data_IF_641189731366
#
_entry.id   IF_641189731366
#
_cell.length_a   1.000
_cell.length_b   1.000
_cell.length_c   1.000
_cell.angle_alpha   90.00
_cell.angle_beta   90.00
_cell.angle_gamma   90.00
#
_symmetry.space_group_name_H-M   'P 1'
#
loop_
_entity.id
_entity.type
_entity.pdbx_description
1 polymer ?
#
# COMPACT_ATOMS: atom_id res chain seq x y z
N UNK A 1 45.25 4.81 3.94
CA UNK A 1 44.08 5.68 3.66
C UNK A 1 42.95 5.04 3.28
N UNK A 2 41.89 4.66 3.78
CA UNK A 2 41.23 3.54 2.94
C UNK A 2 40.17 4.22 1.99
N UNK A 3 40.08 3.10 1.24
CA UNK A 3 39.21 3.52 -0.16
C UNK A 3 37.72 3.90 0.09
N UNK A 4 37.25 4.47 -0.36
CA UNK A 4 35.73 4.91 -1.11
C UNK A 4 35.29 3.77 -0.68
N UNK A 5 34.23 3.86 0.71
CA UNK A 5 32.68 2.89 0.45
C UNK A 5 31.47 3.78 -0.33
N UNK A 6 31.52 3.66 -1.56
CA UNK A 6 30.51 3.79 -2.66
C UNK A 6 29.98 2.77 -2.45
N UNK A 7 28.72 2.48 -1.66
CA UNK A 7 27.85 1.58 -1.83
C UNK A 7 26.48 1.87 -2.30
N UNK A 8 26.11 1.90 -3.83
CA UNK A 8 24.91 2.36 -4.29
C UNK A 8 24.01 1.81 -3.57
N UNK A 9 23.15 1.97 -3.00
CA UNK A 9 22.03 1.40 -2.09
C UNK A 9 20.72 1.73 -3.03
N UNK A 10 21.21 0.76 -4.19
CA UNK A 10 20.21 0.90 -5.29
C UNK A 10 18.83 1.18 -5.58
N UNK A 11 18.11 1.69 -6.77
CA UNK A 11 16.70 1.50 -6.61
C UNK A 11 16.20 0.65 -6.17
N UNK A 12 15.34 0.51 -5.35
CA UNK A 12 14.81 -0.60 -4.96
C UNK A 12 13.59 -1.33 -6.02
N UNK A 13 14.15 -2.42 -5.83
CA UNK A 13 12.88 -3.05 -6.73
C UNK A 13 11.38 -3.01 -6.36
N UNK A 14 10.73 -2.14 -7.19
CA UNK A 14 9.58 -2.41 -7.21
C UNK A 14 8.90 -3.35 -8.11
N UNK A 15 7.51 -3.96 -6.86
CA UNK A 15 6.91 -4.81 -8.00
C UNK A 15 5.28 -4.37 -7.43
N UNK A 16 4.60 -5.07 -9.18
CA UNK A 16 3.14 -5.01 -8.55
C UNK A 16 2.77 -5.99 -8.26
N UNK A 17 2.07 -5.90 -7.27
CA UNK A 17 1.30 -7.13 -6.08
C UNK A 17 0.14 -7.32 -7.08
N UNK A 18 0.12 -8.81 -6.61
CA UNK A 18 -1.26 -9.30 -7.22
C UNK A 18 -2.89 -9.34 -6.12
N UNK A 19 -3.48 -9.58 -6.43
CA UNK A 19 -5.07 -9.34 -5.79
C UNK A 19 -5.49 -8.70 -4.89
N UNK A 20 -5.59 -7.36 -4.96
CA UNK A 20 -5.84 -6.63 -3.75
C UNK A 20 -7.11 -6.70 -3.29
N UNK A 21 -7.11 -7.10 -2.37
CA UNK A 21 -8.30 -6.85 -1.52
C UNK A 21 -8.56 -6.17 -0.44
N UNK A 22 -9.59 -5.61 0.33
CA UNK A 22 -10.16 -4.57 0.96
C UNK A 22 -11.69 -5.53 1.77
N UNK A 23 -11.11 -5.70 3.33
CA UNK A 23 -12.05 -6.59 4.13
C UNK A 23 -11.97 -8.32 3.14
N UNK A 24 -11.01 -8.73 2.82
CA UNK A 24 -11.04 -9.92 2.20
C UNK A 24 -11.59 -10.20 0.50
N UNK A 25 -12.18 -8.93 0.14
CA UNK A 25 -12.81 -8.59 -1.34
C UNK A 25 -12.21 -8.01 -2.04
N UNK A 26 -12.52 -8.12 -3.78
CA UNK A 26 -12.04 -7.20 -4.54
C UNK A 26 -12.94 -6.44 -5.01
N UNK A 27 -12.87 -5.38 -4.38
CA UNK A 27 -13.59 -4.29 -4.86
C UNK A 27 -15.18 -4.00 -4.47
N UNK A 28 -15.17 -4.07 -2.65
CA UNK A 28 -16.57 -4.57 -2.03
C UNK A 28 -17.11 -3.18 -1.93
N UNK A 29 -18.55 -3.53 -2.00
CA UNK A 29 -19.34 -2.72 -1.61
C UNK A 29 -20.23 -2.72 -0.67
N UNK A 30 -20.38 -1.36 0.16
CA UNK A 30 -21.12 -1.00 1.84
C UNK A 30 -20.22 -2.07 2.51
N UNK A 31 -19.06 -1.49 3.24
CA UNK A 31 -18.16 -1.75 4.33
C UNK A 31 -18.61 -0.68 4.82
N UNK A 32 -19.21 -1.51 6.28
CA UNK A 32 -19.35 -0.64 7.58
C UNK A 32 -18.34 -0.77 8.51
N UNK A 33 -17.39 -1.34 8.07
CA UNK A 33 -16.11 -0.62 9.54
C UNK A 33 -15.43 0.01 9.14
N UNK A 34 -15.54 1.42 9.98
CA UNK A 34 -14.66 2.39 10.34
C UNK A 34 -13.23 2.29 9.77
N UNK A 35 -13.02 1.01 10.20
CA UNK A 35 -11.20 1.18 9.52
C UNK A 35 -11.13 -0.53 8.72
N UNK A 36 -11.71 0.10 7.32
CA UNK A 36 -11.04 -1.66 6.66
C UNK A 36 -9.84 -2.26 6.00
N UNK A 37 -9.26 -3.20 6.46
CA UNK A 37 -8.03 -4.12 6.40
C UNK A 37 -7.86 -4.08 4.89
N UNK A 38 -6.55 -4.09 4.22
CA UNK A 38 -6.39 -4.20 2.99
C UNK A 38 -5.20 -5.23 3.01
N UNK A 39 -5.56 -6.26 2.17
CA UNK A 39 -4.52 -7.34 1.76
C UNK A 39 -4.24 -7.14 0.05
N UNK A 40 -2.67 -7.66 0.03
CA UNK A 40 -2.16 -7.85 -0.99
C UNK A 40 -1.73 -8.93 -1.59
N UNK A 41 -1.57 -9.74 -2.72
CA UNK A 41 -0.61 -10.85 -2.76
C UNK A 41 0.58 -10.69 -3.48
N UNK A 42 1.87 -11.07 -2.55
CA UNK A 42 3.20 -10.93 -3.08
C UNK A 42 3.34 -12.31 -4.20
N UNK A 43 3.72 -12.14 -5.35
CA UNK A 43 4.44 -12.97 -6.45
C UNK A 43 5.07 -14.57 -5.43
N UNK A 44 5.06 -15.55 -5.71
CA UNK A 44 5.44 -16.40 -5.33
C UNK A 44 7.05 -16.37 -5.75
N UNK A 45 7.91 -17.11 -4.42
CA UNK A 45 9.38 -16.85 -4.64
C UNK A 45 10.12 -15.20 -4.61
N UNK A 46 8.91 -14.08 -3.82
CA UNK A 46 9.82 -12.74 -3.93
C UNK A 46 8.69 -12.48 -2.43
N UNK A 47 10.12 -11.86 -1.62
CA UNK A 47 9.67 -11.27 -0.18
C UNK A 47 9.34 -9.99 -0.07
N UNK A 48 8.89 -9.71 0.07
CA UNK A 48 8.36 -7.80 0.20
C UNK A 48 9.10 -7.48 1.55
N UNK A 49 10.07 -6.09 1.44
CA UNK A 49 11.02 -5.46 2.76
C UNK A 49 10.06 -4.18 3.06
N UNK A 50 9.16 -3.72 2.28
CA UNK A 50 8.63 -3.00 2.46
C UNK A 50 7.20 -2.28 1.77
N UNK A 51 6.31 -1.57 2.42
CA UNK A 51 5.15 -1.19 1.20
C UNK A 51 4.49 0.16 1.83
N UNK A 52 3.73 1.03 0.83
CA UNK A 52 3.35 2.17 1.33
C UNK A 52 1.55 1.94 0.74
N UNK A 53 0.73 2.52 1.48
CA UNK A 53 -0.55 2.43 0.89
C UNK A 53 -1.12 4.16 0.99
N UNK A 54 -1.82 4.28 -0.12
CA UNK A 54 -2.81 5.10 -0.80
C UNK A 54 -4.12 5.02 -0.65
N UNK A 55 -4.63 5.84 0.15
CA UNK A 55 -6.42 6.08 -0.48
C UNK A 55 -6.39 7.30 -0.11
N UNK A 56 -7.67 7.33 -1.33
CA UNK A 56 -7.97 8.87 -1.57
C UNK A 56 -9.62 8.71 -2.19
N UNK A 57 -9.95 10.02 -2.06
CA UNK A 57 -11.20 10.25 -2.88
C UNK A 57 -11.74 10.33 -4.12
N UNK A 58 -10.65 9.96 -4.86
CA UNK A 58 -10.62 9.83 -6.37
C UNK A 58 -9.74 8.99 -7.07
N UNK A 59 -10.24 8.40 -7.75
CA UNK A 59 -9.23 7.74 -9.18
C UNK A 59 -7.91 8.73 -9.67
N UNK A 60 -8.41 9.64 -10.02
CA UNK A 60 -7.14 10.53 -10.25
C UNK A 60 -6.26 11.10 -9.40
N UNK A 61 -6.69 11.37 -8.21
CA UNK A 61 -6.28 11.68 -7.13
C UNK A 61 -5.09 10.94 -6.90
N UNK A 62 -5.37 9.47 -6.66
CA UNK A 62 -4.39 8.39 -6.64
C UNK A 62 -3.27 7.93 -7.22
N UNK A 63 -3.86 8.54 -9.39
CA UNK A 63 -2.96 8.62 -10.02
C UNK A 63 -2.01 9.40 -10.00
N UNK A 64 -2.26 10.40 -9.14
CA UNK A 64 -1.38 11.41 -8.85
C UNK A 64 -0.29 11.48 -8.02
N UNK A 65 -0.63 9.88 -7.06
CA UNK A 65 0.26 10.03 -5.65
C UNK A 65 -0.20 10.67 -4.89
N UNK A 66 -1.42 11.19 -4.71
CA UNK A 66 -2.07 12.10 -3.39
C UNK A 66 -3.33 10.76 -3.02
N UNK A 67 -2.67 10.78 -1.56
CA UNK A 67 -3.64 9.63 -0.79
C UNK A 67 -4.25 10.99 0.20
N UNK A 68 -5.38 10.88 -0.34
CA UNK A 68 -5.68 12.58 0.75
C UNK A 68 -6.91 11.95 1.98
N UNK A 69 -7.26 11.01 1.82
CA UNK A 69 -7.56 10.08 2.86
C UNK A 69 -6.66 9.17 3.52
N UNK A 70 -5.67 8.58 3.01
CA UNK A 70 -4.62 8.06 4.20
C UNK A 70 -3.01 7.62 3.17
N UNK A 71 -1.98 8.47 3.75
CA UNK A 71 -0.32 7.81 3.47
C UNK A 71 -0.14 7.28 3.91
N UNK A 72 0.36 5.88 3.97
CA UNK A 72 1.01 4.83 5.24
C UNK A 72 2.19 5.51 5.56
N UNK A 73 2.93 6.16 4.55
CA UNK A 73 4.52 6.70 4.21
C UNK A 73 4.93 5.49 3.85
N UNK A 74 6.47 4.99 3.79
CA UNK A 74 7.17 3.95 4.02
C UNK A 74 7.10 3.27 5.27
N UNK A 75 6.52 2.25 5.10
CA UNK A 75 6.62 1.38 5.99
C UNK A 75 7.63 0.04 5.76
N UNK A 76 8.83 -0.35 6.80
CA UNK A 76 9.22 -1.19 6.55
C UNK A 76 8.84 -2.48 7.28
N UNK A 77 8.19 -3.38 6.22
CA UNK A 77 7.54 -4.86 6.82
C UNK A 77 7.65 -5.41 5.92
N UNK A 78 7.46 -6.99 6.04
CA UNK A 78 7.27 -8.21 5.15
C UNK A 78 5.31 -8.30 5.32
N UNK A 79 4.99 -8.00 5.76
CA UNK A 79 3.22 -7.86 5.88
C UNK A 79 2.40 -7.48 5.22
N UNK A 80 1.51 -8.41 4.46
CA UNK A 80 0.87 -7.68 3.00
C UNK A 80 -0.93 -8.41 3.07
N UNK A 81 -0.99 -8.63 4.89
CA UNK A 81 -2.22 -9.01 4.94
C UNK A 81 -3.17 -8.39 6.04
N UNK A 82 -4.51 -7.66 6.61
CA UNK A 82 -4.74 -7.17 7.02
C UNK A 82 -3.98 -6.00 7.60
N UNK A 83 -3.81 -5.04 6.62
CA UNK A 83 -3.26 -3.60 7.27
C UNK A 83 -4.30 -3.18 7.44
N UNK A 84 -4.45 -2.47 8.54
CA UNK A 84 -5.77 -1.70 8.67
C UNK A 84 -5.58 -0.14 8.27
N UNK A 85 -6.54 0.35 8.08
CA UNK A 85 -6.94 1.98 7.44
C UNK A 85 -6.56 2.53 8.75
N UNK A 86 -5.27 3.65 8.89
CA UNK A 86 -5.12 4.62 9.72
C UNK A 86 -4.99 6.24 9.12
N UNK A 87 -6.04 6.22 8.70
CA UNK A 87 -6.65 7.68 8.02
C UNK A 87 -7.13 8.22 8.75
N UNK A 88 -7.48 9.51 7.60
CA UNK A 88 -8.63 10.40 8.55
C UNK A 88 -10.21 9.88 7.97
N UNK A 89 -11.29 9.98 9.00
CA UNK A 89 -12.75 8.96 9.24
C UNK A 89 -13.17 8.80 7.97
N UNK A 90 -13.79 7.52 7.63
CA UNK A 90 -14.58 7.92 6.46
C UNK A 90 -15.70 7.81 6.47
N UNK A 91 -16.62 8.67 5.62
CA UNK A 91 -18.01 9.07 5.59
C UNK A 91 -18.46 7.79 4.96
N UNK A 92 -20.07 7.47 5.57
CA UNK A 92 -20.95 6.45 4.99
C UNK A 92 -21.40 7.05 3.69
N UNK A 93 -21.66 5.95 2.40
CA UNK A 93 -22.07 6.01 1.42
C UNK A 93 -21.02 6.77 0.44
N UNK A 94 -19.56 6.91 0.58
CA UNK A 94 -18.79 7.46 -0.25
C UNK A 94 -17.82 6.38 -0.87
N UNK A 95 -17.15 6.75 -1.76
CA UNK A 95 -16.57 5.83 -2.69
C UNK A 95 -15.14 6.15 -2.14
N UNK A 96 -14.19 5.15 -2.38
CA UNK A 96 -12.54 5.38 -1.64
C UNK A 96 -11.69 4.38 -2.99
N UNK A 97 -10.67 4.77 -3.20
CA UNK A 97 -9.69 4.20 -3.86
C UNK A 97 -8.50 4.04 -3.25
N UNK A 98 -7.70 2.96 -3.68
CA UNK A 98 -6.49 2.63 -2.83
C UNK A 98 -5.64 1.89 -3.88
N UNK A 99 -4.13 2.11 -3.73
CA UNK A 99 -3.03 1.51 -4.32
C UNK A 99 -2.44 1.08 -3.06
N UNK A 100 -0.94 0.24 -3.47
CA UNK A 100 -0.15 0.18 -2.60
C UNK A 100 1.54 0.16 -3.23
N UNK A 101 1.91 0.22 -2.77
CA UNK A 101 3.36 0.26 -3.77
C UNK A 101 4.31 -0.93 -2.66
N UNK A 102 4.75 -1.59 -3.71
CA UNK A 102 5.44 -2.53 -2.87
C UNK A 102 7.13 -2.40 -3.17
N UNK A 103 8.00 -2.82 -1.90
CA UNK A 103 9.65 -3.05 -2.44
C UNK A 103 10.02 -4.43 -1.98
N UNK A 104 10.74 -4.57 -3.03
CA UNK A 104 11.56 -5.86 -2.23
C UNK A 104 13.26 -5.47 -2.09
N UNK A 105 13.96 -6.37 -1.82
CA UNK A 105 15.16 -6.61 -1.67
C UNK A 105 16.01 -7.83 -2.91
#
# INVERSE_FOLDING_TARGET
MDKIKNGNKGKGNLIIPNKLLCEYAVRPIGIDTKKPRFSWQIPRGISQDAYRILVSTSPQRLDSDIGDMWDSKRVESSNSINIEYDGLVLESRKGYWWKVKVWIG
#
